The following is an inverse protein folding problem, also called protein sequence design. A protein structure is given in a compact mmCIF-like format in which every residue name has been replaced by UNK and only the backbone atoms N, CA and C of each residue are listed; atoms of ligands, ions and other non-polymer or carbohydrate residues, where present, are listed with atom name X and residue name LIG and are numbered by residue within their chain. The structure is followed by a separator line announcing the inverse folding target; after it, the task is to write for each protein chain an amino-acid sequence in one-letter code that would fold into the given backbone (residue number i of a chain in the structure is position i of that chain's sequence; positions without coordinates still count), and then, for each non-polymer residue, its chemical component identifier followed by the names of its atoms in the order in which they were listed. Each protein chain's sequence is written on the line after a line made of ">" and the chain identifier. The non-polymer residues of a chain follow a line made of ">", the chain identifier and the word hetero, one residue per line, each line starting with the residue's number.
data_IF_952874798984
#
_entry.id   IF_952874798984
#
_cell.length_a   1.000
_cell.length_b   1.000
_cell.length_c   1.000
_cell.angle_alpha   90.00
_cell.angle_beta   90.00
_cell.angle_gamma   90.00
#
_symmetry.space_group_name_H-M   'P 1'
#
loop_
_entity.id
_entity.type
_entity.pdbx_description
1 polymer ?
#
# COMPACT_ATOMS: atom_id res chain seq x y z
N UNK A 1 -5.99 -20.99 -15.43
CA UNK A 1 -6.30 -19.60 -14.54
C UNK A 1 -7.44 -19.71 -12.99
N UNK A 2 -7.47 -19.34 -12.09
CA UNK A 2 -8.26 -20.01 -10.41
C UNK A 2 -9.21 -18.92 -10.83
N UNK A 3 -10.44 -19.06 -10.28
CA UNK A 3 -11.65 -18.11 -9.58
C UNK A 3 -10.86 -16.67 -9.08
N UNK A 4 -9.53 -16.61 -8.38
CA UNK A 4 -9.03 -15.72 -7.88
C UNK A 4 -8.44 -14.58 -8.65
N UNK A 5 -8.11 -15.27 -9.80
CA UNK A 5 -7.33 -14.19 -11.05
C UNK A 5 -8.02 -12.82 -11.70
N UNK A 6 -9.16 -13.13 -11.21
CA UNK A 6 -9.91 -11.99 -11.85
C UNK A 6 -10.40 -11.01 -10.37
N UNK A 7 -10.44 -11.54 -9.10
CA UNK A 7 -10.46 -10.80 -8.26
C UNK A 7 -8.88 -10.04 -8.10
N UNK A 8 -7.92 -10.71 -8.34
CA UNK A 8 -6.85 -10.05 -7.98
C UNK A 8 -6.21 -9.38 -8.93
N UNK A 9 -6.73 -8.98 -10.01
CA UNK A 9 -6.59 -8.04 -11.39
C UNK A 9 -7.25 -7.20 -10.90
N UNK A 10 -8.99 -7.20 -10.00
CA UNK A 10 -9.55 -5.73 -10.28
C UNK A 10 -8.87 -4.75 -8.37
N UNK A 11 -8.88 -5.58 -7.98
CA UNK A 11 -7.85 -5.23 -6.74
C UNK A 11 -7.02 -4.48 -7.16
N UNK A 12 -6.03 -4.76 -7.75
CA UNK A 12 -4.33 -4.16 -8.83
C UNK A 12 -5.33 -2.79 -9.36
N UNK A 13 -5.87 -2.95 -9.78
CA UNK A 13 -6.35 -1.90 -10.94
C UNK A 13 -6.83 -0.56 -9.84
N UNK A 14 -7.75 -1.67 -8.82
CA UNK A 14 -8.87 -0.52 -7.49
C UNK A 14 -7.65 0.08 -6.49
N UNK A 15 -6.48 -0.15 -6.24
CA UNK A 15 -5.73 0.31 -5.29
C UNK A 15 -4.33 0.77 -6.37
N UNK A 16 -4.61 1.13 -7.72
CA UNK A 16 -3.65 2.32 -7.93
C UNK A 16 -4.23 3.61 -7.27
N UNK A 17 -3.12 4.24 -6.39
CA UNK A 17 -3.28 5.91 -6.25
C UNK A 17 -3.66 7.05 -7.67
N UNK A 18 -4.25 7.25 -7.62
CA UNK A 18 -4.86 8.33 -8.69
C UNK A 18 -3.31 9.71 -8.80
N UNK A 19 -2.60 9.39 -8.18
CA UNK A 19 -1.85 10.28 -7.79
C UNK A 19 0.18 9.33 -7.45
N UNK A 20 1.14 9.66 -6.88
CA UNK A 20 1.86 9.29 -6.57
C UNK A 20 2.25 9.85 -5.17
N UNK A 21 2.59 9.15 -4.09
CA UNK A 21 2.97 9.63 -3.59
C UNK A 21 3.66 10.38 -3.24
N UNK A 22 3.69 11.78 -2.28
CA UNK A 22 4.68 12.90 -2.14
C UNK A 22 5.76 12.26 -1.42
N UNK A 23 6.76 13.06 -1.50
CA UNK A 23 7.90 12.49 -0.77
C UNK A 23 7.99 12.34 0.64
N UNK A 24 6.96 13.11 1.43
CA UNK A 24 6.86 13.36 2.87
C UNK A 24 6.46 11.91 3.57
N UNK A 25 5.62 11.03 2.19
CA UNK A 25 4.98 9.98 2.61
C UNK A 25 6.21 8.55 3.17
N UNK A 26 7.14 9.32 2.06
CA UNK A 26 8.29 7.46 2.30
C UNK A 26 8.88 7.25 3.21
N UNK A 27 8.92 7.60 4.58
CA UNK A 27 9.20 6.66 5.44
C UNK A 27 7.87 6.17 6.22
N UNK A 28 6.60 6.45 6.32
CA UNK A 28 5.18 6.11 6.11
C UNK A 28 4.77 4.54 5.61
N UNK A 29 4.86 5.24 4.46
CA UNK A 29 5.20 4.32 3.24
C UNK A 29 5.98 2.77 3.22
N UNK A 30 7.30 2.96 3.66
CA UNK A 30 7.99 2.21 4.11
C UNK A 30 7.69 1.05 4.87
N UNK A 31 7.17 1.80 6.26
CA UNK A 31 6.56 1.23 7.12
C UNK A 31 5.52 0.12 6.77
N UNK A 32 4.79 1.11 6.40
CA UNK A 32 3.60 -0.01 6.30
C UNK A 32 3.97 -1.19 4.96
N UNK A 33 4.95 -0.88 4.48
CA UNK A 33 5.24 -2.26 3.00
C UNK A 33 6.08 -3.27 4.46
N UNK A 34 6.91 -2.86 5.02
CA UNK A 34 7.61 -3.63 5.88
C UNK A 34 7.23 -3.86 6.90
N UNK A 35 6.65 -3.32 8.01
CA UNK A 35 6.38 -3.80 9.79
C UNK A 35 4.88 -2.91 10.26
N UNK A 36 4.28 -3.46 9.27
CA UNK A 36 2.96 -2.64 9.28
C UNK A 36 2.43 -2.64 10.69
N UNK A 37 2.82 -3.69 11.66
CA UNK A 37 2.62 -3.36 13.05
C UNK A 37 3.26 -2.75 13.78
N UNK A 38 3.93 -1.89 13.27
CA UNK A 38 5.22 -0.80 13.86
C UNK A 38 4.39 0.79 13.68
N UNK A 39 3.19 0.86 12.67
CA UNK A 39 2.75 1.89 12.43
C UNK A 39 1.91 2.60 13.96
N UNK A 40 1.68 4.03 13.91
CA UNK A 40 1.23 4.38 14.86
C UNK A 40 0.61 5.33 14.33
N UNK A 41 -0.39 6.18 15.21
CA UNK A 41 -0.77 7.71 15.61
C UNK A 41 -0.12 8.33 15.22
N UNK A 42 0.86 8.42 15.77
CA UNK A 42 1.70 9.97 15.55
C UNK A 42 1.87 9.41 14.13
N UNK A 43 2.20 8.39 13.43
CA UNK A 43 3.07 8.45 11.60
C UNK A 43 1.95 8.95 10.69
N UNK A 44 0.49 8.69 11.63
CA UNK A 44 -0.79 9.50 10.65
C UNK A 44 -0.63 11.00 10.86
N UNK A 45 -0.49 11.46 12.37
CA UNK A 45 -0.83 12.58 12.47
C UNK A 45 0.51 13.74 11.72
N UNK A 46 1.70 12.83 12.16
CA UNK A 46 3.28 13.53 11.15
C UNK A 46 2.31 14.11 9.92
N UNK A 47 1.90 13.39 9.08
CA UNK A 47 1.42 13.57 7.61
C UNK A 47 0.13 14.63 7.53
N UNK A 48 -0.44 14.17 8.63
CA UNK A 48 -1.45 15.52 8.99
C UNK A 48 -1.25 16.93 8.92
N UNK A 49 0.12 17.05 10.23
CA UNK A 49 0.73 18.11 10.45
C UNK A 49 1.36 18.74 9.31
N UNK A 50 1.99 17.96 8.10
CA UNK A 50 2.56 18.06 7.12
C UNK A 50 1.39 18.64 5.62
N UNK A 51 0.04 18.88 6.15
CA UNK A 51 -0.94 19.35 5.29
C UNK A 51 -1.55 18.13 4.32
N UNK A 52 -1.39 17.16 4.40
CA UNK A 52 -2.28 15.80 4.09
C UNK A 52 -3.42 15.61 4.39
N UNK A 53 -4.66 15.46 3.35
CA UNK A 53 -6.06 14.82 4.40
C UNK A 53 -6.06 13.15 4.33
N UNK A 54 -6.73 13.07 5.24
CA UNK A 54 -6.87 11.72 5.67
C UNK A 54 -7.37 11.10 4.11
N UNK A 55 -8.14 11.52 3.48
CA UNK A 55 -8.36 10.51 2.58
C UNK A 55 -7.09 10.37 1.39
N UNK A 56 -6.02 11.23 1.44
CA UNK A 56 -4.56 11.27 0.89
C UNK A 56 -3.78 10.01 1.45
N UNK A 57 -3.95 10.72 3.05
CA UNK A 57 -3.54 9.35 4.08
C UNK A 57 -3.52 7.70 3.74
N UNK A 58 -5.26 8.14 3.49
CA UNK A 58 -5.79 6.32 3.73
C UNK A 58 -5.54 5.79 2.34
N UNK A 59 -5.56 6.69 0.90
CA UNK A 59 -5.25 5.75 -0.56
C UNK A 59 -4.06 5.34 -0.37
N UNK A 60 -2.82 5.89 0.17
CA UNK A 60 -1.48 5.89 -0.26
C UNK A 60 -1.35 5.03 0.52
N UNK A 61 -1.88 4.59 2.19
CA UNK A 61 -1.98 3.49 2.38
C UNK A 61 -2.39 2.22 2.30
N UNK A 62 -3.55 2.16 1.57
CA UNK A 62 -3.91 0.82 0.82
C UNK A 62 -3.44 0.62 -0.26
N UNK A 63 -2.46 1.59 -0.99
CA UNK A 63 -2.25 1.47 -2.23
C UNK A 63 -1.06 0.60 -2.27
N UNK A 64 0.06 1.28 -1.05
CA UNK A 64 0.99 1.17 -0.60
C UNK A 64 0.73 -0.90 -0.28
N UNK A 65 -0.05 -1.44 0.68
CA UNK A 65 -0.29 -2.15 1.03
C UNK A 65 -0.58 -2.97 0.12
N UNK A 66 -1.50 -3.06 -0.55
CA UNK A 66 -2.20 -3.93 -1.60
C UNK A 66 -1.06 -4.32 -3.10
N UNK A 67 -0.04 -3.30 -2.74
CA UNK A 67 1.31 -3.67 -3.83
C UNK A 67 2.25 -4.45 -3.26
N UNK A 68 2.80 -4.25 -2.01
CA UNK A 68 3.72 -5.12 -0.98
C UNK A 68 2.42 -6.70 -0.83
N UNK A 69 1.58 -6.58 -1.01
CA UNK A 69 0.96 -7.78 -0.93
C UNK A 69 0.79 -8.76 -2.06
N UNK A 70 0.97 -8.34 -3.25
CA UNK A 70 0.75 -8.76 -4.46
C UNK A 70 2.66 -9.20 -4.65
N UNK A 71 2.82 -8.24 -4.58
CA UNK A 71 4.74 -8.17 -4.88
C UNK A 71 5.00 -9.99 -4.18
N UNK A 72 4.81 -10.02 -2.68
CA UNK A 72 5.08 -11.08 -2.28
C UNK A 72 4.20 -12.18 -2.86
N UNK A 73 3.37 -11.77 -3.13
CA UNK A 73 2.39 -13.50 -3.83
C UNK A 73 2.46 -13.93 -5.17
N UNK A 74 3.04 -12.33 -5.55
CA UNK A 74 3.68 -13.07 -6.97
C UNK A 74 5.30 -13.73 -6.67
N UNK A 75 5.97 -12.92 -5.91
CA UNK A 75 7.01 -13.75 -5.68
C UNK A 75 7.30 -15.32 -5.04
N UNK A 76 6.19 -15.66 -3.93
CA UNK A 76 5.76 -16.74 -3.79
C UNK A 76 5.55 -17.86 -4.58
N UNK A 77 4.57 -17.51 -5.52
CA UNK A 77 3.51 -18.28 -6.58
C UNK A 77 5.10 -18.55 -8.00
N UNK A 78 5.87 -17.93 -7.89
CA UNK A 78 7.14 -17.86 -8.67
C UNK A 78 8.03 -18.64 -8.11
N UNK A 79 8.19 -19.44 -6.56
CA UNK A 79 9.20 -20.54 -6.67
C UNK A 79 8.65 -21.85 -6.88
N UNK A 80 7.24 -21.91 -6.67
CA UNK A 80 6.60 -23.24 -7.44
C UNK A 80 6.08 -23.64 -8.45
N UNK A 81 7.10 -22.97 -9.44
CA UNK A 81 7.13 -22.93 -11.16
C UNK A 81 8.27 -23.57 -11.46
#
# INVERSE_FOLDING_TARGET
>A
MTRYDQLVTRLRAAAQPERPAPPAFGPYLERVRCRAYSTTDADVQSLKDAGFTEDEIFEQTVSAAVAAGLERLDAGLGTLR
#
